data_IF_813490037298
#
_entry.id   IF_813490037298
#
_cell.length_a   1.000
_cell.length_b   1.000
_cell.length_c   1.000
_cell.angle_alpha   90.00
_cell.angle_beta   90.00
_cell.angle_gamma   90.00
#
_symmetry.space_group_name_H-M   'P 1'
#
loop_
_entity.id
_entity.type
_entity.pdbx_description
1 polymer ?
#
# COMPACT_ATOMS: atom_id res chain seq x y z
N UNK A 1 -0.44 -22.74 -12.29
CA UNK A 1 0.26 -22.69 -10.97
C UNK A 1 -0.66 -21.68 -9.96
N UNK A 2 -1.02 -22.60 -8.99
CA UNK A 2 -2.09 -21.98 -8.28
C UNK A 2 -1.08 -20.48 -7.35
N UNK A 3 -1.51 -19.37 -6.71
CA UNK A 3 -1.23 -18.93 -6.37
C UNK A 3 -0.96 -18.92 -4.68
N UNK A 4 -0.04 -18.46 -3.56
CA UNK A 4 -0.08 -19.00 -3.09
C UNK A 4 -0.98 -18.38 -1.31
N UNK A 5 -2.07 -17.37 -1.96
CA UNK A 5 -2.68 -16.74 -1.52
C UNK A 5 -4.23 -17.76 -1.65
N UNK A 6 -4.26 -18.95 -2.58
CA UNK A 6 -4.99 -20.18 -2.66
C UNK A 6 -5.04 -20.83 -1.29
N UNK A 7 -4.20 -21.09 -0.72
CA UNK A 7 -4.08 -22.14 0.37
C UNK A 7 -4.78 -21.48 1.56
N UNK A 8 -5.68 -21.12 1.89
CA UNK A 8 -5.87 -20.79 3.29
C UNK A 8 -7.97 -20.69 3.10
N UNK A 9 -8.61 -21.47 3.72
CA UNK A 9 -9.56 -21.37 3.82
C UNK A 9 -10.37 -20.17 5.20
N UNK A 10 -11.20 -19.36 5.31
CA UNK A 10 -12.04 -18.58 6.08
C UNK A 10 -12.90 -19.18 6.73
N UNK A 11 -12.67 -19.34 8.38
CA UNK A 11 -13.68 -19.95 8.87
C UNK A 11 -14.85 -19.10 9.15
N UNK A 12 -16.05 -19.97 9.37
CA UNK A 12 -17.62 -19.55 8.97
C UNK A 12 -18.20 -19.70 10.14
N UNK A 13 -19.72 -19.77 10.24
CA UNK A 13 -20.77 -20.25 11.20
C UNK A 13 -20.97 -21.63 11.12
N UNK A 14 -20.73 -22.66 10.54
CA UNK A 14 -20.77 -23.90 9.97
C UNK A 14 -19.77 -24.35 10.05
N UNK A 15 -18.53 -23.77 10.30
CA UNK A 15 -17.21 -24.38 10.39
C UNK A 15 -16.24 -23.09 10.94
N UNK A 16 -16.75 -23.22 12.64
CA UNK A 16 -15.88 -22.11 13.50
C UNK A 16 -13.91 -22.33 13.84
N UNK A 17 -13.72 -21.28 13.88
CA UNK A 17 -12.16 -22.03 14.17
C UNK A 17 -11.77 -22.89 15.74
N UNK A 18 -11.55 -23.68 15.38
CA UNK A 18 -11.41 -24.62 16.72
C UNK A 18 -10.22 -24.33 17.63
N UNK A 19 -9.64 -23.67 17.78
CA UNK A 19 -8.76 -22.17 18.81
C UNK A 19 -9.66 -21.32 19.61
N UNK A 20 -10.81 -20.48 18.89
CA UNK A 20 -10.94 -19.90 19.87
C UNK A 20 -12.61 -19.86 19.69
N UNK A 21 -13.31 -20.53 18.68
CA UNK A 21 -15.12 -21.04 18.64
C UNK A 21 -15.30 -20.26 17.84
N UNK A 22 -15.00 -19.00 16.96
CA UNK A 22 -15.62 -18.02 15.89
C UNK A 22 -15.20 -18.38 14.93
N UNK A 23 -16.56 -17.60 14.32
CA UNK A 23 -16.81 -18.12 12.63
C UNK A 23 -16.46 -16.60 11.98
N UNK A 24 -15.35 -16.18 12.41
CA UNK A 24 -14.54 -14.82 11.85
C UNK A 24 -13.26 -14.63 12.04
N UNK A 25 -12.74 -13.54 11.93
CA UNK A 25 -11.06 -13.24 11.78
C UNK A 25 -9.97 -14.18 11.59
N UNK A 26 -10.47 -15.50 11.68
CA UNK A 26 -9.45 -16.69 11.38
C UNK A 26 -9.73 -17.64 10.44
N UNK A 27 -8.35 -18.23 9.86
CA UNK A 27 -8.44 -18.55 8.48
C UNK A 27 -7.32 -20.05 8.38
N UNK A 28 -7.82 -20.94 8.21
CA UNK A 28 -7.23 -22.61 7.94
C UNK A 28 -7.06 -22.58 6.87
N UNK A 29 -5.55 -23.56 7.16
CA UNK A 29 -4.46 -23.85 5.50
C UNK A 29 -6.14 -24.97 5.39
N UNK A 30 -5.97 -25.45 3.49
CA UNK A 30 -6.71 -26.24 2.94
C UNK A 30 -6.57 -27.45 3.22
N UNK A 31 -5.17 -27.90 3.85
CA UNK A 31 -4.77 -29.17 4.41
C UNK A 31 -5.12 -29.52 5.87
N UNK A 32 -5.87 -28.30 6.46
CA UNK A 32 -6.64 -28.38 8.32
C UNK A 32 -4.93 -28.71 9.01
N UNK A 33 -4.30 -28.55 8.82
CA UNK A 33 -3.15 -28.84 9.72
C UNK A 33 -2.31 -27.45 10.79
N UNK A 34 -2.69 -26.39 10.11
CA UNK A 34 -2.09 -25.28 10.72
C UNK A 34 -3.32 -23.90 10.53
N UNK A 35 -3.70 -23.03 11.17
CA UNK A 35 -4.44 -22.00 11.89
C UNK A 35 -3.74 -20.35 11.90
N UNK A 36 -4.69 -19.54 11.43
CA UNK A 36 -4.34 -18.36 11.71
C UNK A 36 -5.72 -17.89 12.69
N UNK A 37 -5.09 -17.96 13.97
CA UNK A 37 -6.47 -17.37 15.10
C UNK A 37 -6.37 -16.07 15.59
N UNK A 38 -6.99 -14.93 15.09
CA UNK A 38 -7.20 -13.39 15.73
C UNK A 38 -7.04 -13.11 17.02
N UNK A 39 -7.49 -14.24 18.03
CA UNK A 39 -8.11 -14.09 19.22
C UNK A 39 -7.25 -14.53 20.50
N UNK A 40 -6.55 -16.09 20.37
CA UNK A 40 -6.17 -16.53 20.88
C UNK A 40 -4.49 -16.78 20.56
N UNK A 41 -3.31 -16.00 22.02
CA UNK A 41 -2.23 -16.03 21.80
C UNK A 41 -1.24 -17.80 22.23
N UNK A 42 -2.30 -18.00 23.46
CA UNK A 42 -1.59 -19.15 24.16
C UNK A 42 -1.39 -20.56 23.42
N UNK A 43 -0.54 -20.97 22.98
CA UNK A 43 0.10 -22.03 22.62
C UNK A 43 0.27 -21.94 20.34
N UNK A 44 0.46 -20.57 20.57
CA UNK A 44 1.25 -20.23 18.79
C UNK A 44 2.03 -20.28 18.58
N UNK A 45 2.51 -20.49 17.73
CA UNK A 45 3.51 -20.76 17.02
C UNK A 45 4.52 -19.14 16.24
N UNK A 46 4.09 -18.64 16.42
CA UNK A 46 4.17 -17.18 15.90
C UNK A 46 3.19 -15.97 15.74
N UNK A 47 3.47 -14.96 15.73
CA UNK A 47 2.42 -13.44 15.36
C UNK A 47 2.62 -12.94 13.65
N UNK A 48 1.56 -13.29 12.90
CA UNK A 48 1.42 -12.60 11.35
C UNK A 48 1.39 -11.14 11.86
N UNK A 49 2.29 -9.97 10.43
CA UNK A 49 2.13 -8.51 10.44
C UNK A 49 0.55 -8.23 10.70
N UNK A 50 -0.44 -8.73 10.85
CA UNK A 50 -1.93 -8.53 10.90
C UNK A 50 -2.69 -8.91 12.18
N UNK A 51 -1.68 -9.32 13.13
CA UNK A 51 -1.86 -9.91 14.39
C UNK A 51 -2.61 -10.68 15.10
N UNK A 52 -2.69 -11.62 13.70
CA UNK A 52 -3.32 -13.02 14.12
C UNK A 52 -1.91 -14.08 14.41
N UNK A 53 -2.10 -15.27 15.65
CA UNK A 53 -1.83 -16.06 15.68
C UNK A 53 -1.37 -17.61 14.81
N UNK A 54 -0.67 -17.94 14.74
CA UNK A 54 -0.17 -19.53 14.14
C UNK A 54 -0.73 -20.51 15.04
N UNK A 55 -1.57 -21.61 14.71
CA UNK A 55 -1.14 -22.74 15.80
C UNK A 55 -1.54 -23.61 14.70
N UNK A 56 -0.77 -25.07 15.52
CA UNK A 56 -0.74 -26.41 14.90
C UNK A 56 -2.29 -27.11 15.40
N UNK A 57 -2.60 -27.67 14.22
CA UNK A 57 -4.03 -28.57 14.78
C UNK A 57 -3.10 -30.06 14.65
N UNK A 58 -3.15 -30.77 16.27
CA UNK A 58 -2.35 -31.76 16.12
C UNK A 58 -3.38 -32.86 15.93
N UNK A 59 -4.76 -32.79 16.03
CA UNK A 59 -5.50 -33.61 15.11
C UNK A 59 -6.47 -32.61 14.02
N UNK A 60 -7.17 -33.55 13.09
CA UNK A 60 -7.85 -33.47 12.44
C UNK A 60 -9.52 -33.06 12.67
N UNK A 61 -9.84 -31.85 13.26
CA UNK A 61 -10.96 -31.56 13.92
C UNK A 61 -12.32 -31.79 13.61
N UNK A 62 -11.95 -32.00 11.92
CA UNK A 62 -12.90 -32.04 10.83
C UNK A 62 -13.27 -33.45 10.06
N UNK A 63 -12.86 -34.39 10.88
CA UNK A 63 -12.42 -36.08 10.89
C UNK A 63 -14.59 -36.63 10.39
N UNK A 64 -15.51 -36.04 10.34
CA UNK A 64 -16.59 -36.36 10.32
C UNK A 64 -17.19 -36.23 9.08
N UNK A 65 -16.50 -35.98 7.90
CA UNK A 65 -17.62 -35.73 6.73
C UNK A 65 -16.38 -35.33 5.35
N UNK A 66 -15.71 -36.02 4.62
CA UNK A 66 -15.29 -35.55 3.55
C UNK A 66 -16.38 -33.91 2.92
N UNK A 67 -15.13 -33.09 2.57
CA UNK A 67 -15.88 -31.99 2.11
C UNK A 67 -16.76 -32.11 1.09
N UNK A 68 -18.37 -31.80 0.56
CA UNK A 68 -19.22 -31.95 -0.12
C UNK A 68 -18.36 -31.21 -1.13
N UNK A 69 -18.22 -31.83 -2.45
CA UNK A 69 -17.85 -31.44 -3.68
C UNK A 69 -18.03 -29.92 -3.80
N UNK A 70 -16.97 -29.29 -4.44
CA UNK A 70 -16.79 -27.79 -4.22
C UNK A 70 -18.07 -27.34 -5.45
N UNK A 71 -19.43 -27.24 -5.17
CA UNK A 71 -20.51 -27.18 -6.14
C UNK A 71 -20.08 -25.53 -6.85
N UNK A 72 -19.03 -25.57 -7.63
CA UNK A 72 -18.84 -23.99 -8.28
C UNK A 72 -20.37 -23.48 -8.55
N UNK A 73 -20.85 -22.92 -7.73
CA UNK A 73 -22.01 -22.32 -7.99
C UNK A 73 -21.58 -21.38 -9.46
N UNK A 74 -21.70 -22.04 -10.70
CA UNK A 74 -21.50 -20.68 -11.79
C UNK A 74 -21.96 -19.47 -11.15
N UNK A 75 -21.15 -18.53 -11.07
CA UNK A 75 -21.62 -17.50 -10.12
C UNK A 75 -22.88 -16.53 -11.39
N UNK A 76 -24.07 -16.58 -11.04
CA UNK A 76 -25.14 -16.02 -11.22
C UNK A 76 -25.06 -15.06 -10.46
N UNK A 77 -24.23 -14.01 -10.11
CA UNK A 77 -23.85 -13.07 -10.32
C UNK A 77 -24.46 -12.60 -11.42
N UNK A 78 -25.56 -11.79 -11.63
CA UNK A 78 -26.49 -10.99 -12.25
C UNK A 78 -25.49 -9.88 -12.34
N UNK A 79 -24.94 -10.26 -13.98
CA UNK A 79 -24.48 -9.07 -14.25
C UNK A 79 -24.89 -7.83 -14.97
N UNK A 80 -25.38 -7.16 -13.58
CA UNK A 80 -25.68 -5.83 -14.01
C UNK A 80 -24.44 -4.92 -14.47
N UNK A 81 -25.12 -4.80 -15.75
CA UNK A 81 -24.07 -3.96 -17.08
C UNK A 81 -22.83 -3.37 -15.89
N UNK A 82 -22.02 -3.62 -15.98
CA UNK A 82 -20.57 -3.08 -15.45
C UNK A 82 -21.06 -1.26 -15.87
N UNK A 83 -21.41 -1.06 -14.63
CA UNK A 83 -21.40 0.65 -14.43
C UNK A 83 -20.49 1.28 -15.54
N UNK A 84 -20.97 1.77 -16.64
CA UNK A 84 -19.86 2.65 -17.16
C UNK A 84 -19.41 3.90 -16.04
N UNK A 85 -18.22 4.01 -15.56
CA UNK A 85 -18.03 5.10 -14.57
C UNK A 85 -17.25 6.11 -15.06
N UNK A 86 -16.68 6.33 -16.45
CA UNK A 86 -16.24 7.03 -17.38
C UNK A 86 -17.42 8.33 -17.51
N UNK A 87 -18.24 7.27 -18.28
CA UNK A 87 -19.42 8.23 -18.90
C UNK A 87 -20.00 8.84 -18.09
N UNK A 88 -20.47 7.90 -16.80
CA UNK A 88 -21.28 8.42 -15.75
C UNK A 88 -20.74 9.85 -15.31
N UNK A 89 -19.35 9.72 -15.20
CA UNK A 89 -18.61 11.15 -14.23
C UNK A 89 -18.69 12.47 -15.48
N UNK A 90 -18.78 11.93 -16.40
CA UNK A 90 -18.48 13.11 -18.10
C UNK A 90 -20.19 13.34 -17.51
N UNK A 91 -20.90 12.74 -17.62
CA UNK A 91 -22.25 13.47 -17.16
C UNK A 91 -22.96 14.03 -16.62
N UNK A 92 -22.25 13.27 -15.13
CA UNK A 92 -22.17 14.68 -13.70
C UNK A 92 -21.45 15.39 -14.01
N UNK A 93 -20.34 15.85 -14.68
CA UNK A 93 -19.44 17.03 -15.14
C UNK A 93 -20.15 18.12 -16.06
N UNK A 94 -20.76 17.50 -17.09
CA UNK A 94 -20.99 18.32 -18.01
C UNK A 94 -22.23 19.01 -17.14
N UNK A 95 -22.26 20.53 -17.67
CA UNK A 95 -23.26 21.59 -17.22
C UNK A 95 -22.88 21.46 -15.48
N UNK A 96 -22.13 21.53 -15.05
CA UNK A 96 -21.84 21.42 -13.42
C UNK A 96 -20.95 22.76 -12.99
N UNK A 97 -21.11 23.41 -14.07
CA UNK A 97 -20.24 25.07 -13.74
C UNK A 97 -20.32 25.65 -12.31
N UNK A 98 -22.28 26.15 -12.75
CA UNK A 98 -22.34 26.68 -11.47
C UNK A 98 -22.13 26.03 -10.07
N UNK A 99 -22.88 24.82 -10.16
CA UNK A 99 -22.77 23.35 -8.80
C UNK A 99 -21.14 23.84 -8.71
N UNK A 100 -20.14 23.53 -9.27
CA UNK A 100 -18.86 23.63 -8.80
C UNK A 100 -18.57 25.06 -8.19
N UNK A 101 -18.97 26.18 -8.32
CA UNK A 101 -19.08 27.75 -8.05
C UNK A 101 -19.13 27.83 -6.52
N UNK A 102 -20.56 27.24 -6.23
CA UNK A 102 -21.05 26.68 -5.64
C UNK A 102 -19.92 26.15 -3.75
N UNK A 103 -19.79 24.89 -4.41
CA UNK A 103 -18.95 24.19 -3.88
C UNK A 103 -17.76 24.83 -3.77
N UNK A 104 -16.91 25.60 -4.58
CA UNK A 104 -15.67 25.71 -4.75
C UNK A 104 -15.81 27.09 -3.05
N UNK A 105 -16.72 28.36 -3.61
CA UNK A 105 -17.16 29.24 -2.11
C UNK A 105 -17.40 28.40 -1.32
N UNK A 106 -17.93 27.31 -0.97
CA UNK A 106 -18.36 26.57 0.33
C UNK A 106 -16.92 25.65 1.15
N UNK A 107 -16.00 25.37 0.07
CA UNK A 107 -14.97 24.57 0.24
C UNK A 107 -13.54 25.87 0.71
N UNK A 108 -13.76 26.89 0.39
CA UNK A 108 -12.54 28.07 -0.10
C UNK A 108 -11.66 27.84 -0.99
N UNK A 109 -12.02 26.94 -2.07
CA UNK A 109 -11.53 26.51 -3.50
C UNK A 109 -11.78 27.08 -4.33
N UNK A 110 -10.97 27.32 -5.95
CA UNK A 110 -11.38 27.81 -6.84
C UNK A 110 -11.92 26.54 -7.84
N UNK A 111 -13.32 27.30 -8.35
CA UNK A 111 -14.09 26.36 -9.51
C UNK A 111 -13.08 25.45 -10.40
N UNK A 112 -12.26 26.19 -10.74
CA UNK A 112 -11.18 25.47 -11.77
C UNK A 112 -10.39 24.38 -11.16
N UNK A 113 -9.94 24.39 -9.96
CA UNK A 113 -9.53 22.79 -9.45
C UNK A 113 -10.52 22.11 -9.02
N UNK A 114 -11.85 22.39 -8.64
CA UNK A 114 -12.86 20.97 -9.01
C UNK A 114 -13.20 20.72 -10.35
N UNK A 115 -12.85 21.62 -11.41
CA UNK A 115 -13.33 21.18 -12.68
C UNK A 115 -11.94 20.07 -13.31
N UNK A 116 -10.77 20.55 -13.10
CA UNK A 116 -9.36 19.66 -13.16
C UNK A 116 -9.55 18.43 -12.17
N UNK A 117 -10.25 18.18 -11.45
CA UNK A 117 -10.82 17.13 -10.63
C UNK A 117 -12.29 16.61 -11.02
N UNK A 118 -12.40 16.95 -12.24
CA UNK A 118 -13.66 16.35 -13.36
C UNK A 118 -14.50 16.37 -11.58
N UNK A 119 -14.80 17.22 -10.86
CA UNK A 119 -15.72 17.26 -10.00
C UNK A 119 -17.59 17.80 -11.07
N UNK A 120 -18.04 16.57 -10.56
CA UNK A 120 -20.11 16.72 -11.35
C UNK A 120 -21.08 17.55 -10.14
N UNK A 121 -22.13 17.05 -11.17
CA UNK A 121 -23.86 17.30 -10.09
C UNK A 121 -24.42 16.49 -10.36
N UNK A 122 -25.19 15.66 -9.15
CA UNK A 122 -25.81 14.39 -9.77
C UNK A 122 -26.83 15.14 -9.32
N UNK A 123 -28.30 15.48 -10.01
CA UNK A 123 -29.32 15.96 -10.28
C UNK A 123 -30.24 15.37 -9.26
N UNK A 124 -30.34 14.23 -9.87
CA UNK A 124 -31.10 13.30 -9.02
C UNK A 124 -30.55 12.92 -7.71
N UNK A 125 -29.78 13.24 -7.21
CA UNK A 125 -28.99 13.12 -5.80
C UNK A 125 -29.16 13.90 -4.80
N UNK A 126 -28.88 15.26 -5.35
CA UNK A 126 -28.43 16.63 -4.85
C UNK A 126 -26.97 16.38 -4.51
N UNK A 127 -26.25 15.65 -4.91
CA UNK A 127 -25.09 15.67 -4.01
C UNK A 127 -24.07 15.90 -5.40
N UNK A 128 -22.68 16.42 -5.15
CA UNK A 128 -21.67 16.63 -5.82
C UNK A 128 -20.94 15.23 -5.78
N UNK A 129 -20.00 15.29 -7.00
CA UNK A 129 -19.60 13.88 -7.36
C UNK A 129 -18.01 14.12 -7.74
N UNK A 130 -17.29 13.19 -6.90
CA UNK A 130 -15.75 13.47 -7.18
C UNK A 130 -15.23 12.02 -7.51
N UNK A 131 -14.58 11.89 -8.91
CA UNK A 131 -14.62 10.79 -9.96
C UNK A 131 -12.85 9.80 -8.74
N UNK A 132 -13.00 9.11 -9.10
CA UNK A 132 -12.10 8.46 -8.40
C UNK A 132 -11.51 7.18 -8.95
N UNK A 133 -9.71 7.57 -9.45
CA UNK A 133 -9.31 7.00 -10.13
C UNK A 133 -7.93 5.60 -10.11
N UNK A 134 -8.13 4.93 -11.14
CA UNK A 134 -7.17 3.98 -10.51
C UNK A 134 -5.98 4.51 -10.81
N UNK A 135 -4.50 4.10 -11.11
CA UNK A 135 -3.06 4.30 -11.27
C UNK A 135 -3.32 4.98 -13.12
N UNK A 136 -3.88 3.69 -13.47
CA UNK A 136 -3.54 4.53 -15.30
C UNK A 136 -4.77 5.55 -15.79
N UNK A 137 -5.36 6.31 -14.94
CA UNK A 137 -6.33 7.29 -14.89
C UNK A 137 -7.59 7.00 -15.65
N UNK A 138 -7.80 5.98 -15.48
CA UNK A 138 -8.92 5.04 -15.74
C UNK A 138 -10.26 5.22 -14.64
N UNK A 139 -11.39 5.77 -14.36
CA UNK A 139 -12.45 6.28 -13.58
C UNK A 139 -13.07 4.62 -13.10
N UNK A 140 -12.67 4.32 -11.64
CA UNK A 140 -12.99 3.58 -11.10
C UNK A 140 -14.45 3.14 -10.45
N UNK A 141 -14.75 4.46 -9.83
CA UNK A 141 -15.59 4.38 -8.62
C UNK A 141 -16.01 6.29 -8.99
N UNK A 142 -17.20 6.56 -8.15
CA UNK A 142 -17.23 8.19 -7.40
C UNK A 142 -17.54 8.24 -6.21
N UNK A 143 -16.71 9.05 -5.71
CA UNK A 143 -17.25 9.42 -4.36
C UNK A 143 -18.16 10.76 -4.47
N UNK A 144 -19.35 10.81 -3.24
CA UNK A 144 -20.15 11.86 -3.40
C UNK A 144 -20.18 12.76 -2.48
N UNK A 145 -20.68 14.04 -2.84
CA UNK A 145 -20.27 15.41 -1.19
C UNK A 145 -21.85 15.24 -1.34
N UNK A 146 -22.55 15.66 -0.34
CA UNK A 146 -23.99 15.99 -0.08
C UNK A 146 -23.60 17.30 0.45
N UNK A 147 -24.98 18.42 0.19
CA UNK A 147 -24.84 19.57 1.18
C UNK A 147 -24.45 19.71 2.61
N UNK A 148 -24.90 18.38 3.48
CA UNK A 148 -24.96 18.61 4.51
C UNK A 148 -23.43 17.96 5.21
N UNK A 149 -22.44 17.80 3.99
CA UNK A 149 -21.29 17.59 4.17
C UNK A 149 -20.78 15.71 3.98
N UNK A 150 -21.82 15.06 4.44
CA UNK A 150 -21.72 13.88 4.20
C UNK A 150 -21.57 13.18 3.14
N UNK A 151 -20.41 12.11 3.47
CA UNK A 151 -19.64 11.54 1.78
C UNK A 151 -19.83 10.22 1.53
N UNK A 152 -20.54 9.71 0.64
CA UNK A 152 -20.79 8.17 0.81
C UNK A 152 -20.31 8.07 -1.38
N UNK A 153 -19.73 6.72 -1.23
CA UNK A 153 -19.48 6.19 -2.78
C UNK A 153 -20.39 5.81 -2.88
N UNK A 154 -20.61 5.64 -4.62
CA UNK A 154 -21.81 4.81 -5.36
C UNK A 154 -21.91 3.95 -5.30
N UNK A 155 -23.28 2.96 -5.05
CA UNK A 155 -23.04 1.62 -4.99
C UNK A 155 -22.51 0.76 -6.64
N UNK A 156 -21.17 -0.01 -6.25
CA UNK A 156 -20.55 -0.52 -7.60
C UNK A 156 -19.40 -0.07 -7.92
N UNK A 157 -19.43 1.18 -7.59
CA UNK A 157 -17.64 1.58 -7.34
C UNK A 157 -16.45 1.61 -6.72
N UNK A 158 -15.81 1.39 -6.96
CA UNK A 158 -14.19 1.18 -6.10
C UNK A 158 -13.53 2.59 -6.01
N UNK A 159 -13.04 2.23 -4.39
CA UNK A 159 -12.14 3.35 -4.26
C UNK A 159 -10.81 3.20 -4.68
N UNK A 160 -10.84 4.65 -5.28
CA UNK A 160 -9.59 5.35 -5.95
C UNK A 160 -8.78 6.19 -5.70
N UNK A 161 -8.09 7.15 -6.63
CA UNK A 161 -7.51 7.98 -5.86
C UNK A 161 -8.04 9.27 -7.07
N UNK A 162 -8.24 10.65 -6.45
CA UNK A 162 -8.53 11.65 -6.84
C UNK A 162 -7.37 12.68 -7.15
N UNK A 163 -7.19 12.64 -8.80
CA UNK A 163 -6.34 13.73 -9.24
C UNK A 163 -6.51 14.10 -10.42
N UNK A 164 -5.77 15.78 -10.83
CA UNK A 164 -5.99 16.05 -12.02
C UNK A 164 -5.01 15.05 -13.16
N UNK A 165 -5.89 15.19 -14.45
CA UNK A 165 -4.67 15.19 -15.49
C UNK A 165 -3.23 15.27 -15.58
N UNK A 166 -3.13 16.35 -14.91
CA UNK A 166 -1.77 16.84 -15.27
C UNK A 166 -1.32 17.07 -13.70
N UNK A 167 -1.83 15.97 -12.40
CA UNK A 167 -1.01 16.56 -11.74
C UNK A 167 0.50 16.52 -11.22
N UNK A 168 1.14 15.97 -11.70
CA UNK A 168 2.56 16.01 -11.72
C UNK A 168 3.59 16.82 -12.73
N UNK A 169 2.65 17.66 -13.68
CA UNK A 169 3.49 18.78 -14.41
C UNK A 169 4.01 19.49 -14.03
N UNK A 170 3.90 20.40 -13.14
CA UNK A 170 4.49 21.35 -12.02
C UNK A 170 5.83 21.32 -11.34
N UNK A 171 6.78 22.24 -11.09
CA UNK A 171 7.95 22.13 -10.37
C UNK A 171 7.27 21.40 -9.02
N UNK A 172 8.63 21.52 -7.81
CA UNK A 172 8.66 21.19 -6.79
C UNK A 172 7.62 19.56 -5.98
N UNK A 173 7.41 19.12 -4.91
CA UNK A 173 7.14 17.68 -4.73
C UNK A 173 5.37 17.53 -4.86
N UNK A 174 5.52 16.66 -4.91
CA UNK A 174 4.36 15.74 -5.21
C UNK A 174 3.71 15.26 -3.36
N UNK A 175 2.63 15.96 -3.81
CA UNK A 175 2.04 16.00 -2.13
C UNK A 175 0.72 14.96 -2.19
N UNK A 176 0.85 13.95 -0.94
CA UNK A 176 -0.31 12.91 -0.77
C UNK A 176 -1.17 13.63 0.15
N UNK A 177 -2.17 14.11 -0.58
CA UNK A 177 -3.47 14.38 0.58
C UNK A 177 -4.49 13.24 1.36
N UNK A 178 -5.02 13.34 1.78
CA UNK A 178 -6.51 12.74 2.09
C UNK A 178 -7.40 13.24 1.86
N UNK A 179 -8.32 12.81 0.78
CA UNK A 179 -9.72 12.93 0.26
C UNK A 179 -9.27 14.23 -0.87
N UNK A 180 -10.68 14.19 -1.69
CA UNK A 180 -10.80 15.19 -2.88
C UNK A 180 -10.88 16.59 -2.30
N UNK A 181 -11.04 17.03 -1.41
CA UNK A 181 -11.56 18.55 -0.77
C UNK A 181 -9.94 18.83 -0.65
N UNK A 182 -9.26 18.26 -0.12
CA UNK A 182 -7.78 18.99 -0.09
C UNK A 182 -6.81 18.60 -1.23
N UNK A 183 -7.02 17.54 -1.72
CA UNK A 183 -6.85 17.92 -3.60
C UNK A 183 -7.30 19.18 -3.89
N UNK A 184 -8.33 19.28 -3.59
CA UNK A 184 -8.77 21.03 -4.50
C UNK A 184 -8.21 22.08 -3.85
N UNK A 185 -7.91 22.00 -2.51
CA UNK A 185 -7.35 23.43 -1.93
C UNK A 185 -5.37 23.14 -2.99
N UNK A 186 -5.23 22.21 -2.46
CA UNK A 186 -3.79 22.34 -3.23
C UNK A 186 -3.62 22.96 -4.32
N UNK A 187 -4.48 21.80 -5.18
CA UNK A 187 -5.01 22.38 -6.80
C UNK A 187 -4.62 23.83 -6.55
N UNK A 188 -5.87 24.51 -5.97
CA UNK A 188 -6.24 26.15 -6.02
C UNK A 188 -4.91 26.94 -5.61
N UNK A 189 -3.83 26.26 -5.57
CA UNK A 189 -2.36 26.84 -4.81
C UNK A 189 -1.55 26.63 -6.03
N UNK A 190 -1.65 25.59 -6.89
CA UNK A 190 -0.54 25.45 -8.01
C UNK A 190 0.04 24.20 -7.89
N UNK A 191 -0.14 23.75 -6.32
CA UNK A 191 0.69 22.43 -6.31
C UNK A 191 0.39 20.52 -6.40
N UNK A 192 1.59 19.93 -7.03
CA UNK A 192 1.26 18.72 -7.62
C UNK A 192 0.60 18.00 -6.44
N UNK A 193 -0.58 17.48 -6.68
CA UNK A 193 -1.50 17.00 -5.87
C UNK A 193 -2.41 15.25 -6.49
N UNK A 194 -2.07 14.40 -4.86
CA UNK A 194 -2.84 13.22 -5.24
C UNK A 194 -3.76 12.65 -3.83
N UNK A 195 -5.42 12.73 -4.72
CA UNK A 195 -5.76 12.57 -3.28
C UNK A 195 -6.27 10.76 -2.53
N UNK A 196 -5.72 10.87 -1.33
CA UNK A 196 -6.10 9.05 -1.25
C UNK A 196 -8.26 8.93 -0.71
N UNK A 197 -8.64 7.95 -1.05
CA UNK A 197 -9.60 7.90 -0.74
C UNK A 197 -9.81 8.13 0.75
N UNK A 198 -8.68 7.58 1.82
CA UNK A 198 -8.92 7.41 3.21
C UNK A 198 -7.66 7.44 3.98
N UNK A 199 -7.78 7.84 5.00
CA UNK A 199 -5.91 7.68 5.45
C UNK A 199 -5.30 6.06 5.65
N UNK A 200 -6.15 5.18 5.28
CA UNK A 200 -5.52 4.13 5.00
C UNK A 200 -5.86 3.31 3.28
N UNK A 201 -6.31 3.98 2.58
CA UNK A 201 -6.67 2.88 0.98
C UNK A 201 -6.06 4.23 0.27
N UNK A 202 -6.22 3.23 -1.38
CA UNK A 202 -5.61 3.65 -2.67
C UNK A 202 -4.55 3.60 -2.43
N UNK A 203 -3.32 2.73 -1.36
CA UNK A 203 -1.82 2.81 -1.54
C UNK A 203 -1.50 2.54 -2.96
N UNK A 204 -2.03 0.90 -3.28
CA UNK A 204 -1.68 0.54 -4.32
C UNK A 204 -1.72 1.13 -5.71
N UNK A 205 -2.58 2.16 -6.15
CA UNK A 205 -2.89 3.18 -7.06
C UNK A 205 -1.97 3.94 -6.87
N UNK A 206 -1.24 4.40 -5.67
CA UNK A 206 -0.14 5.24 -5.88
C UNK A 206 0.67 4.49 -6.19
N UNK A 207 1.65 3.34 -5.78
CA UNK A 207 2.48 2.67 -6.30
C UNK A 207 2.90 2.66 -7.90
N UNK A 208 1.15 2.39 -8.22
CA UNK A 208 1.26 2.03 -9.72
C UNK A 208 1.31 3.51 -10.49
N UNK A 209 0.86 4.88 -10.02
CA UNK A 209 1.24 5.63 -10.10
C UNK A 209 2.12 6.68 -10.41
N UNK A 210 3.06 6.06 -9.27
CA UNK A 210 4.40 6.71 -8.57
C UNK A 210 5.67 6.05 -9.25
N UNK A 211 5.67 5.12 -9.90
CA UNK A 211 6.44 4.09 -10.05
C UNK A 211 7.55 4.47 -11.47
N UNK A 212 7.03 5.55 -12.46
CA UNK A 212 7.80 5.88 -13.37
C UNK A 212 8.01 7.34 -12.66
N UNK A 213 8.08 7.86 -12.05
CA UNK A 213 8.53 9.25 -11.01
C UNK A 213 9.84 9.16 -10.88
N UNK A 214 10.67 10.60 -11.59
CA UNK A 214 12.33 10.50 -11.46
C UNK A 214 12.01 9.91 -9.64
N UNK A 215 13.66 9.78 -9.91
CA UNK A 215 13.75 9.37 -8.10
C UNK A 215 14.27 10.41 -7.44
N UNK A 216 14.73 11.90 -7.97
CA UNK A 216 14.96 12.69 -7.63
C UNK A 216 13.75 13.44 -6.85
N UNK A 217 12.58 13.45 -7.92
CA UNK A 217 11.12 13.95 -7.00
C UNK A 217 10.85 13.72 -5.98
N UNK A 218 10.72 14.68 -5.05
CA UNK A 218 10.09 14.51 -3.26
C UNK A 218 8.64 14.19 -3.54
N UNK A 219 8.16 12.90 -2.50
CA UNK A 219 7.15 12.70 -2.02
C UNK A 219 6.36 13.01 -1.28
N UNK A 220 5.51 13.64 -0.46
CA UNK A 220 5.75 13.88 0.88
C UNK A 220 3.91 13.81 1.08
N UNK A 221 3.72 12.61 1.91
CA UNK A 221 2.70 12.36 2.57
C UNK A 221 2.01 13.34 3.91
N UNK A 222 0.80 13.81 3.32
CA UNK A 222 0.19 14.69 4.19
C UNK A 222 -0.59 13.88 4.88
N UNK A 223 -0.50 14.12 6.15
CA UNK A 223 -1.55 13.73 7.42
C UNK A 223 -2.75 14.72 7.81
N UNK A 224 -3.41 14.34 8.32
CA UNK A 224 -4.96 15.62 9.57
C UNK A 224 -4.13 15.48 10.66
N UNK A 225 -4.32 17.03 11.20
CA UNK A 225 -4.78 16.80 12.71
C UNK A 225 -5.74 16.55 13.37
N UNK A 226 -6.18 15.26 13.70
CA UNK A 226 -7.76 14.61 13.99
C UNK A 226 -7.17 13.57 14.76
N UNK A 227 -6.21 14.45 15.80
CA UNK A 227 -5.75 13.74 17.22
C UNK A 227 -7.30 13.75 17.72
N UNK A 228 -7.37 12.63 18.41
CA UNK A 228 -8.59 12.33 19.32
C UNK A 228 -8.23 12.75 21.08
N UNK A 229 -9.53 12.52 21.95
CA UNK A 229 -9.17 12.53 22.86
C UNK A 229 -8.59 11.82 23.86
N UNK A 230 -8.98 10.29 23.02
CA UNK A 230 -8.20 9.21 23.49
C UNK A 230 -6.51 8.52 23.06
N UNK A 231 -6.55 10.04 22.46
CA UNK A 231 -4.99 9.75 21.76
C UNK A 231 -4.92 8.92 20.74
N UNK A 232 -5.73 8.53 19.94
CA UNK A 232 -5.95 7.90 18.42
C UNK A 232 -5.09 9.31 17.58
N UNK A 233 -4.45 9.04 16.21
CA UNK A 233 -4.12 10.04 15.82
C UNK A 233 -4.37 9.55 14.25
N UNK A 234 -5.37 9.07 13.96
CA UNK A 234 -5.40 8.42 12.40
C UNK A 234 -5.28 9.08 11.31
N UNK A 235 -4.93 10.16 11.27
CA UNK A 235 -4.56 11.14 10.09
C UNK A 235 -2.87 11.10 9.84
N UNK A 236 -2.85 11.12 11.28
CA UNK A 236 -1.00 11.23 11.36
C UNK A 236 -0.54 9.39 10.85
N UNK A 237 -1.51 8.53 11.87
CA UNK A 237 -0.51 7.21 11.79
C UNK A 237 -0.64 6.48 10.45
N UNK A 238 -1.83 6.91 9.57
CA UNK A 238 -2.24 6.98 8.13
C UNK A 238 -1.54 7.54 6.90
N UNK A 239 -0.70 8.42 7.41
CA UNK A 239 0.10 9.08 6.61
C UNK A 239 1.39 8.49 7.09
N UNK A 240 2.09 8.23 8.16
CA UNK A 240 3.40 7.36 8.41
C UNK A 240 3.18 5.92 7.63
N UNK A 241 1.93 5.65 7.89
CA UNK A 241 1.96 4.09 7.07
C UNK A 241 1.96 4.18 5.76
N UNK A 242 1.37 4.67 5.24
CA UNK A 242 1.33 5.38 3.57
C UNK A 242 2.78 5.62 3.50
N UNK A 243 3.30 6.56 3.97
CA UNK A 243 4.73 6.71 3.70
C UNK A 243 5.67 5.28 3.62
N UNK A 244 5.61 4.51 4.49
CA UNK A 244 6.24 3.35 4.81
C UNK A 244 6.30 2.53 3.82
N UNK A 245 4.71 2.33 3.06
CA UNK A 245 4.58 0.98 2.06
C UNK A 245 4.79 1.90 0.84
N UNK A 246 4.96 3.01 0.70
CA UNK A 246 5.16 3.76 -0.41
C UNK A 246 6.84 3.53 -0.45
N UNK A 247 7.78 3.38 0.40
CA UNK A 247 9.12 3.68 0.53
C UNK A 247 9.87 2.26 0.47
N UNK A 248 8.63 1.43 0.94
CA UNK A 248 9.61 -0.05 0.55
C UNK A 248 8.59 -0.65 -1.14
N UNK A 249 7.82 -0.25 -1.34
CA UNK A 249 7.44 -0.51 -2.74
C UNK A 249 7.95 0.07 -3.85
N UNK A 250 8.27 1.29 -3.51
CA UNK A 250 8.73 2.66 -4.55
C UNK A 250 10.43 1.93 -4.43
N UNK A 251 10.95 1.20 -3.09
CA UNK A 251 12.27 1.48 -3.19
C UNK A 251 13.42 2.98 -3.20
N UNK A 252 12.24 3.91 -2.40
CA UNK A 252 12.81 5.47 -2.40
C UNK A 252 12.86 5.99 -1.19
N UNK A 253 13.28 7.21 -0.85
CA UNK A 253 12.55 7.53 0.68
C UNK A 253 11.43 8.44 0.04
N UNK A 254 10.43 8.66 0.87
CA UNK A 254 9.44 8.96 0.85
C UNK A 254 9.21 10.10 2.13
N UNK A 255 9.11 10.99 2.57
CA UNK A 255 8.74 12.13 3.12
C UNK A 255 7.17 11.89 3.54
N UNK A 256 6.92 12.17 5.14
CA UNK A 256 5.42 12.30 5.29
C UNK A 256 5.33 14.06 6.52
N UNK A 257 4.43 14.61 6.46
CA UNK A 257 4.52 15.84 7.26
C UNK A 257 2.80 15.87 7.51
N UNK A 258 2.73 17.11 8.76
CA UNK A 258 1.16 16.94 8.95
C UNK A 258 1.31 18.53 8.61
N UNK A 259 -0.22 19.24 8.21
CA UNK A 259 -0.28 20.84 7.73
C UNK A 259 0.88 21.47 8.11
N UNK A 260 0.87 22.51 7.35
CA UNK A 260 1.53 23.31 8.38
C UNK A 260 0.53 24.55 9.27
N UNK A 261 1.13 25.36 10.29
CA UNK A 261 0.56 26.16 11.00
C UNK A 261 -0.58 25.70 12.21
N UNK A 262 0.07 24.30 12.43
CA UNK A 262 -1.20 23.58 13.22
C UNK A 262 -2.59 23.47 12.59
N UNK A 263 -2.27 23.86 10.95
CA UNK A 263 -3.75 23.39 10.44
C UNK A 263 -4.28 21.82 10.52
N UNK A 264 -5.93 22.11 10.38
CA UNK A 264 -6.21 20.74 10.77
C UNK A 264 -5.96 19.74 9.39
N UNK A 265 -6.33 20.05 7.94
CA UNK A 265 -6.15 19.38 7.14
C UNK A 265 -5.34 20.41 6.25
N UNK A 266 -5.04 20.22 4.34
CA UNK A 266 -4.40 21.35 3.95
C UNK A 266 -5.35 22.33 3.66
N UNK A 267 -7.18 22.02 3.12
CA UNK A 267 -8.25 22.65 3.22
C UNK A 267 -8.16 23.97 4.21
N UNK A 268 -8.40 23.20 5.72
CA UNK A 268 -8.31 24.31 6.25
C UNK A 268 -7.04 25.49 6.88
N UNK A 269 -5.89 24.88 6.37
CA UNK A 269 -4.78 25.61 6.09
C UNK A 269 -5.03 26.70 5.53
N UNK A 270 -5.46 26.34 3.75
CA UNK A 270 -5.75 27.30 2.61
C UNK A 270 -6.63 28.42 3.15
N UNK A 271 -7.66 28.47 4.00
CA UNK A 271 -9.13 28.89 4.23
C UNK A 271 -8.51 29.50 5.21
N UNK A 272 -7.73 29.57 6.48
CA UNK A 272 -6.82 30.52 7.28
C UNK A 272 -6.11 31.30 6.74
N UNK A 273 -5.19 31.27 5.56
CA UNK A 273 -4.49 32.45 4.95
C UNK A 273 -5.16 33.66 4.29
N UNK A 274 -4.31 35.01 4.45
CA UNK A 274 -4.54 36.08 3.84
C UNK A 274 -4.89 36.01 2.12
N UNK A 275 -5.27 36.84 1.81
CA UNK A 275 -5.05 37.08 0.48
C UNK A 275 -4.01 37.28 0.06
N UNK A 276 -3.19 36.28 -0.37
CA UNK A 276 -1.73 36.09 -1.55
C UNK A 276 -1.68 35.82 -2.28
N UNK A 277 -0.83 36.12 -3.60
CA UNK A 277 -0.15 35.56 -4.50
C UNK A 277 -0.51 33.87 -4.50
N UNK A 278 -0.93 33.22 -5.91
CA UNK A 278 -1.06 31.81 -5.51
C UNK A 278 0.67 30.86 -5.57
N UNK A 279 1.43 31.56 -6.27
CA UNK A 279 3.14 31.16 -6.30
C UNK A 279 3.40 31.40 -4.81
N UNK A 280 3.00 31.98 -4.05
CA UNK A 280 3.65 32.76 -2.01
C UNK A 280 2.66 31.50 -1.41
N UNK A 281 1.67 31.83 -1.66
CA UNK A 281 0.54 30.60 -1.00
C UNK A 281 1.31 28.99 -0.99
N UNK A 282 1.52 28.92 -2.25
CA UNK A 282 2.36 27.57 -2.64
C UNK A 282 3.68 27.33 -2.20
N UNK A 283 4.39 28.08 -1.82
CA UNK A 283 5.53 28.44 -1.20
C UNK A 283 5.19 28.03 0.59
N UNK A 284 4.91 29.68 0.67
CA UNK A 284 4.53 28.70 2.25
C UNK A 284 3.96 27.48 2.31
N UNK A 285 3.08 27.41 2.16
CA UNK A 285 2.70 25.62 2.39
C UNK A 285 3.97 24.76 1.99
N UNK A 286 4.63 24.58 1.32
CA UNK A 286 6.01 22.86 1.16
C UNK A 286 6.91 23.95 1.89
N UNK A 287 7.43 24.90 2.17
CA UNK A 287 8.38 25.46 3.28
C UNK A 287 7.95 25.08 4.50
N UNK A 288 6.77 25.54 4.96
CA UNK A 288 6.12 25.24 6.48
C UNK A 288 5.86 23.62 6.71
N UNK A 289 6.22 22.49 5.55
CA UNK A 289 6.40 21.39 6.04
C UNK A 289 7.20 20.73 7.01
N UNK A 290 7.08 20.86 8.24
CA UNK A 290 8.02 20.00 9.20
C UNK A 290 8.39 18.44 8.72
N UNK A 291 9.23 18.00 7.52
CA UNK A 291 8.97 16.95 6.97
C UNK A 291 9.83 16.10 7.89
N UNK A 292 9.24 14.27 7.72
CA UNK A 292 10.24 13.12 8.24
C UNK A 292 10.41 12.46 7.48
N UNK A 293 11.29 12.10 7.12
CA UNK A 293 11.82 11.18 5.93
C UNK A 293 11.75 9.44 6.40
N UNK A 294 11.65 8.76 5.79
CA UNK A 294 11.17 7.26 5.70
C UNK A 294 12.16 6.08 4.61
N UNK A 295 13.34 6.15 5.13
CA UNK A 295 14.05 5.29 3.92
C UNK A 295 13.35 4.08 3.86
N UNK A 296 13.58 3.32 2.17
CA UNK A 296 13.55 2.38 2.10
C UNK A 296 14.38 1.21 2.85
N UNK A 297 14.14 -0.10 3.35
CA UNK A 297 14.58 -1.14 3.34
C UNK A 297 16.05 -1.19 2.87
N UNK A 298 17.41 -1.52 3.28
CA UNK A 298 18.45 -1.97 2.12
C UNK A 298 17.94 -3.49 1.11
N UNK A 299 17.52 -3.20 0.29
CA UNK A 299 17.57 -4.36 -1.02
C UNK A 299 18.83 -4.63 -0.99
N UNK A 300 19.06 -5.51 -0.71
CA UNK A 300 20.45 -6.92 -0.91
C UNK A 300 19.78 -7.27 -1.75
N UNK A 301 19.60 -6.84 -3.18
CA UNK A 301 19.76 -7.85 -4.17
C UNK A 301 21.02 -8.91 -4.55
N UNK A 302 20.90 -9.47 -4.07
CA UNK A 302 22.47 -10.70 -4.70
C UNK A 302 22.30 -10.70 -6.04
N UNK A 303 23.66 -10.31 -6.71
CA UNK A 303 23.87 -10.35 -8.08
C UNK A 303 22.98 -11.42 -8.83
N UNK A 304 22.22 -11.57 -9.59
CA UNK A 304 21.85 -12.36 -10.69
C UNK A 304 23.32 -13.65 -11.10
N UNK A 305 23.25 -14.88 -11.18
CA UNK A 305 24.77 -15.53 -11.31
C UNK A 305 24.70 -15.34 -12.64
N UNK A 306 25.59 -14.95 -13.12
CA UNK A 306 26.12 -14.04 -14.64
C UNK A 306 26.91 -15.45 -15.35
N UNK A 307 26.81 -16.73 -14.84
CA UNK A 307 27.89 -17.53 -15.35
C UNK A 307 26.87 -18.50 -15.59
N UNK A 308 27.46 -19.67 -16.50
CA UNK A 308 27.12 -20.60 -17.19
C UNK A 308 26.36 -21.56 -16.42
N UNK A 309 24.96 -22.41 -15.95
CA UNK A 309 24.72 -22.94 -15.47
C UNK A 309 25.86 -24.62 -15.29
N UNK A 310 26.25 -24.40 -14.30
CA UNK A 310 26.73 -25.63 -13.69
C UNK A 310 26.06 -26.83 -13.09
N UNK A 311 26.76 -28.04 -13.04
CA UNK A 311 26.26 -29.40 -12.23
C UNK A 311 27.13 -29.29 -10.57
N UNK A 312 25.78 -29.10 -9.88
CA UNK A 312 25.90 -28.98 -8.43
C UNK A 312 26.86 -30.14 -7.47
N UNK A 313 27.25 -31.04 -8.21
CA UNK A 313 28.29 -31.75 -7.44
C UNK A 313 29.51 -30.76 -8.29
N UNK A 314 30.08 -30.79 -9.45
CA UNK A 314 31.31 -29.80 -10.12
C UNK A 314 31.13 -28.69 -9.47
N UNK A 315 29.87 -27.63 -8.88
CA UNK A 315 30.36 -26.44 -8.25
C UNK A 315 30.97 -27.05 -6.88
N UNK A 316 30.21 -27.98 -6.10
CA UNK A 316 30.81 -27.91 -4.79
C UNK A 316 32.29 -28.69 -5.00
N UNK A 317 32.83 -29.25 -6.22
CA UNK A 317 34.12 -29.48 -5.87
C UNK A 317 35.16 -28.36 -5.84
N UNK A 318 34.32 -26.98 -7.00
CA UNK A 318 35.27 -25.71 -7.24
C UNK A 318 35.33 -25.12 -5.97
N UNK A 319 34.16 -25.17 -4.91
CA UNK A 319 33.76 -24.39 -3.30
C UNK A 319 34.69 -24.84 -2.88
N UNK A 320 34.79 -26.20 -2.89
CA UNK A 320 35.94 -27.18 -1.91
C UNK A 320 37.15 -26.56 -2.23
N UNK A 321 37.67 -26.66 -3.50
CA UNK A 321 39.10 -25.93 -3.78
C UNK A 321 39.60 -24.31 -3.36
N UNK A 322 38.11 -23.95 -3.63
CA UNK A 322 38.93 -22.48 -3.22
C UNK A 322 38.63 -22.08 -2.00
N UNK A 323 38.10 -23.14 -1.11
CA UNK A 323 38.38 -22.85 0.46
C UNK A 323 39.21 -23.40 0.96
N UNK A 324 39.90 -24.70 0.60
CA UNK A 324 41.18 -25.05 0.89
C UNK A 324 42.18 -23.95 0.49
N UNK A 325 41.99 -23.13 -0.61
CA UNK A 325 43.25 -22.29 -1.29
C UNK A 325 42.74 -20.95 -0.20
N UNK A 326 41.96 -20.70 0.65
CA UNK A 326 42.10 -19.80 0.86
C UNK A 326 42.23 -19.99 2.84
N UNK A 327 42.87 -21.10 2.81
CA UNK A 327 43.27 -21.23 4.13
C UNK A 327 44.47 -21.15 4.33
N UNK A 328 45.12 -20.61 3.01
CA UNK A 328 46.56 -19.92 3.14
C UNK A 328 46.82 -18.33 2.91
N UNK A 329 45.31 -17.82 2.37
CA UNK A 329 45.28 -15.98 2.25
C UNK A 329 44.46 -15.96 3.05
N UNK A 330 44.65 -15.00 4.03
CA UNK A 330 44.14 -14.34 4.65
C UNK A 330 43.19 -12.84 3.91
N UNK A 331 41.99 -13.26 4.44
CA UNK A 331 40.87 -12.43 3.87
C UNK A 331 39.28 -12.75 3.80
N UNK A 332 38.48 -11.51 3.46
CA UNK A 332 37.24 -11.55 3.49
C UNK A 332 36.53 -12.50 2.62
N UNK A 333 36.02 -13.87 2.92
CA UNK A 333 35.67 -14.81 1.36
C UNK A 333 33.91 -14.81 1.39
N UNK A 334 33.11 -14.28 0.72
CA UNK A 334 31.65 -14.30 0.41
C UNK A 334 31.49 -15.13 -0.29
N UNK A 335 30.64 -16.22 0.00
CA UNK A 335 29.67 -17.01 -0.86
C UNK A 335 28.49 -16.41 -1.06
N UNK A 336 27.81 -16.13 -2.08
CA UNK A 336 26.40 -15.72 -2.40
C UNK A 336 25.68 -16.94 -3.55
N UNK A 337 26.16 -17.90 -3.30
CA UNK A 337 25.52 -19.63 -3.98
C UNK A 337 23.92 -19.47 -3.07
N UNK A 338 23.22 -20.32 -3.79
CA UNK A 338 21.53 -20.09 -4.01
C UNK A 338 21.67 -21.47 -2.66
N UNK A 339 20.48 -21.50 -2.06
CA UNK A 339 19.88 -22.30 -0.69
C UNK A 339 20.43 -23.92 -1.70
N UNK A 340 20.34 -24.73 -0.59
CA UNK A 340 20.93 -26.12 -1.15
C UNK A 340 22.55 -26.25 -2.21
N UNK A 341 23.48 -25.05 -2.11
CA UNK A 341 24.27 -25.42 -3.36
C UNK A 341 25.71 -26.68 -2.63
N UNK A 342 25.29 -26.68 -1.37
CA UNK A 342 26.04 -27.86 -0.44
C UNK A 342 27.52 -26.74 -0.16
N UNK A 343 27.33 -25.63 0.96
CA UNK A 343 28.09 -24.28 1.35
C UNK A 343 28.68 -25.05 3.17
N UNK A 344 27.76 -25.59 3.51
CA UNK A 344 28.05 -25.86 4.67
C UNK A 344 28.94 -27.72 4.79
N UNK A 345 28.62 -28.49 3.66
CA UNK A 345 29.32 -29.41 3.05
C UNK A 345 30.49 -29.40 2.99
N UNK A 346 30.90 -28.25 1.90
CA UNK A 346 31.93 -27.70 1.59
C UNK A 346 33.22 -27.55 3.38
N UNK A 347 32.28 -26.44 3.67
CA UNK A 347 33.21 -25.83 5.21
C UNK A 347 33.02 -26.97 5.97
N UNK A 348 32.54 -27.90 6.29
CA UNK A 348 32.62 -28.87 7.20
C UNK A 348 33.99 -29.66 6.35
N UNK A 349 34.49 -30.22 5.41
CA UNK A 349 35.19 -31.08 4.72
C UNK A 349 36.15 -30.30 5.23
N UNK A 350 36.26 -28.65 4.78
CA UNK A 350 37.55 -27.63 4.84
C UNK A 350 38.33 -27.94 6.30
N UNK A 351 37.09 -27.81 7.30
CA UNK A 351 38.02 -27.64 8.74
C UNK A 351 37.87 -29.02 9.54
N UNK A 352 37.02 -29.98 8.57
CA UNK A 352 38.01 -31.61 8.90
C UNK A 352 38.87 -31.64 8.56
N UNK A 353 39.66 -31.17 7.29
CA UNK A 353 41.29 -31.17 6.19
C UNK A 353 41.81 -30.47 7.33
N UNK A 354 41.63 -29.53 7.56
CA UNK A 354 42.71 -28.51 8.70
C UNK A 354 42.88 -29.11 10.39
N UNK A 355 42.32 -29.37 10.52
CA UNK A 355 41.90 -30.62 12.11
C UNK A 355 42.95 -31.34 11.71
N UNK A 356 42.74 -32.67 10.44
CA UNK A 356 43.88 -33.67 10.48
C UNK A 356 45.07 -33.00 10.15
N UNK A 357 45.19 -32.37 9.36
CA UNK A 357 46.89 -31.33 8.90
C UNK A 357 47.29 -31.16 10.41
N UNK A 358 46.67 -30.28 11.51
CA UNK A 358 47.17 -30.23 12.51
C UNK A 358 48.18 -31.96 13.54
N UNK A 359 47.35 -32.67 13.27
CA UNK A 359 47.38 -33.87 14.38
C UNK A 359 48.89 -34.60 13.63
N UNK A 360 49.05 -34.32 12.16
CA UNK A 360 49.75 -34.68 11.66
C UNK A 360 51.76 -34.11 11.57
N UNK A 361 51.17 -33.63 12.10
CA UNK A 361 52.87 -32.13 12.66
C UNK A 361 53.43 -32.78 14.07
#
# INVERSE_FOLDING_TARGET
MVSPADNWMRVSHGDPCPVCGKPDNCSVSNDRKVLWCGRVSDGALRMNAGGQYLHRLDDDPYDRNPPPPVRIRPSTRSTSPTQDWPALAERFANGAEEHRQRLANQLGVTATALASLSVGWNVERFCWTFPERDASGQIIGIATRRRDGSKIRMKGGRSGLTYATDWNAGAGPILLVEGGSDTAALLTIGLNTVGRPSNCGGVDHLVGLLSGIDQKREIIVIGERDEKLDGKWPGRDGAVRTAKRLADELERPIAWALPPDNAKDARGWLNVMPELPVDRLADLFVSGLETTVISPPIVIRPPKPTGPAVAVDDWRDQMLQVRLRSLGCPGVYIDASTTGAGKSHVDLAVILWALRRRNAV
#
